data_IF_267473839188
#
_entry.id   IF_267473839188
#
_cell.length_a   1.000
_cell.length_b   1.000
_cell.length_c   1.000
_cell.angle_alpha   90.00
_cell.angle_beta   90.00
_cell.angle_gamma   90.00
#
_symmetry.space_group_name_H-M   'P 1'
#
loop_
_entity.id
_entity.type
_entity.pdbx_description
1 polymer ?
#
# COMPACT_ATOMS: atom_id res chain seq x y z
N UNK A 1 1.57 28.42 5.83
CA UNK A 1 0.73 27.43 6.41
C UNK A 1 0.81 26.39 5.14
N UNK A 2 1.85 25.01 5.65
CA UNK A 2 1.51 23.69 4.44
C UNK A 2 0.48 23.25 4.89
N UNK A 3 -0.45 22.95 4.07
CA UNK A 3 -1.87 21.93 3.95
C UNK A 3 -0.99 20.59 4.64
N UNK A 4 -1.85 20.15 5.35
CA UNK A 4 -1.71 18.65 5.52
C UNK A 4 -2.27 17.97 3.85
N UNK A 5 -1.12 17.59 3.10
CA UNK A 5 -1.12 16.70 2.36
C UNK A 5 -1.97 15.34 3.10
N UNK A 6 -3.15 14.79 1.91
CA UNK A 6 -3.69 13.57 2.23
C UNK A 6 -2.59 12.58 1.61
N UNK A 7 -2.55 11.56 2.44
CA UNK A 7 -1.39 10.42 1.92
C UNK A 7 -1.99 9.53 0.16
N UNK A 8 -3.44 9.31 0.81
CA UNK A 8 -3.90 8.95 -1.09
C UNK A 8 -4.84 10.21 -1.54
N UNK A 9 -5.13 9.82 -2.43
CA UNK A 9 -5.83 10.36 -3.76
C UNK A 9 -5.99 9.91 -4.36
N UNK A 10 -7.63 9.70 -4.52
CA UNK A 10 -8.47 8.90 -5.53
C UNK A 10 -7.84 9.64 -7.22
N UNK A 11 -8.25 9.00 -8.23
CA UNK A 11 -7.61 9.14 -9.65
C UNK A 11 -8.35 8.26 -10.66
N UNK A 12 -8.58 8.30 -11.66
CA UNK A 12 -9.16 7.77 -13.00
C UNK A 12 -7.79 7.42 -13.62
N UNK A 13 -7.19 6.40 -13.77
CA UNK A 13 -5.83 6.03 -14.62
C UNK A 13 -6.19 5.96 -16.53
N UNK A 14 -5.63 6.30 -17.09
CA UNK A 14 -6.41 5.86 -18.11
C UNK A 14 -5.64 4.38 -18.77
N UNK A 15 -6.43 3.97 -19.90
CA UNK A 15 -6.34 2.23 -20.20
C UNK A 15 -5.12 2.09 -20.59
N UNK A 16 -4.47 3.10 -21.22
CA UNK A 16 -3.06 3.23 -21.67
C UNK A 16 -2.38 3.19 -21.08
N UNK A 17 -2.09 3.65 -19.75
CA UNK A 17 -1.42 4.62 -18.71
C UNK A 17 -0.34 3.49 -18.92
N UNK A 18 1.06 4.27 -18.97
CA UNK A 18 2.44 3.00 -18.52
C UNK A 18 2.14 2.12 -17.27
N UNK A 19 2.06 2.63 -16.44
CA UNK A 19 1.86 2.08 -15.04
C UNK A 19 1.24 0.21 -15.21
N UNK A 20 0.54 0.37 -16.15
CA UNK A 20 -0.41 -1.39 -16.73
C UNK A 20 0.82 -2.23 -16.91
N UNK A 21 1.90 -1.85 -17.46
CA UNK A 21 2.65 -2.38 -18.21
C UNK A 21 4.09 -2.66 -17.21
N UNK A 22 3.74 -2.20 -15.97
CA UNK A 22 4.79 -2.70 -15.13
C UNK A 22 4.89 -3.75 -14.06
N UNK A 23 5.64 -4.15 -13.68
CA UNK A 23 5.74 -5.92 -12.61
C UNK A 23 4.98 -5.27 -11.58
N UNK A 24 4.06 -7.01 -11.04
CA UNK A 24 3.03 -6.46 -9.58
C UNK A 24 4.44 -6.76 -8.68
N UNK A 25 3.80 -5.35 -7.86
CA UNK A 25 4.87 -5.96 -6.43
C UNK A 25 5.16 -6.98 -5.74
N UNK A 26 6.32 -7.02 -5.11
CA UNK A 26 6.54 -8.45 -4.30
C UNK A 26 5.48 -8.88 -3.45
N UNK A 27 4.95 -8.36 -2.79
CA UNK A 27 4.05 -8.44 -1.59
C UNK A 27 2.74 -8.75 -2.03
N UNK A 28 2.25 -8.01 -3.23
CA UNK A 28 0.87 -7.72 -3.28
C UNK A 28 0.92 -8.57 -4.26
N UNK A 29 1.53 -9.36 -5.01
CA UNK A 29 2.00 -10.38 -6.16
C UNK A 29 1.39 -11.70 -4.93
N UNK A 30 2.08 -11.93 -3.79
CA UNK A 30 2.26 -13.15 -2.82
C UNK A 30 0.78 -13.14 -2.35
N UNK A 31 0.27 -12.22 -2.24
CA UNK A 31 -1.29 -11.96 -1.65
C UNK A 31 -2.35 -11.81 -2.67
N UNK A 32 -1.93 -12.27 -3.81
CA UNK A 32 -2.89 -11.77 -4.63
C UNK A 32 -3.85 -10.90 -4.99
N UNK A 33 -3.06 -9.71 -4.75
CA UNK A 33 -3.95 -8.15 -5.07
C UNK A 33 -3.19 -7.73 -6.11
N UNK A 34 -2.91 -7.33 -7.02
CA UNK A 34 -2.31 -7.48 -8.40
C UNK A 34 -1.87 -5.87 -8.57
N UNK A 35 -1.38 -5.61 -7.37
CA UNK A 35 -0.43 -4.16 -7.67
C UNK A 35 0.38 -3.23 -8.73
N UNK A 36 -0.11 -2.64 -9.28
CA UNK A 36 1.43 -1.85 -9.70
C UNK A 36 1.56 -0.55 -9.58
N UNK A 37 2.95 -0.09 -9.55
CA UNK A 37 3.28 1.85 -9.01
C UNK A 37 3.99 1.72 -10.29
N UNK A 38 3.71 3.47 -10.32
CA UNK A 38 4.50 4.13 -11.57
C UNK A 38 4.24 5.33 -10.90
N UNK A 39 5.85 5.97 -11.34
CA UNK A 39 6.34 7.37 -10.08
C UNK A 39 5.94 8.32 -11.38
N UNK A 40 5.84 9.57 -10.97
CA UNK A 40 4.96 11.09 -11.65
C UNK A 40 6.38 11.30 -12.22
N UNK A 41 7.73 11.48 -11.24
CA UNK A 41 8.56 12.19 -11.67
C UNK A 41 8.66 13.26 -10.83
N UNK A 42 7.85 13.81 -9.60
CA UNK A 42 7.68 14.79 -8.64
C UNK A 42 9.11 15.13 -8.60
N UNK A 43 9.71 16.47 -9.17
CA UNK A 43 11.01 17.06 -8.66
C UNK A 43 10.59 18.57 -7.26
N UNK A 44 11.58 18.45 -6.33
CA UNK A 44 11.35 19.04 -5.34
C UNK A 44 13.08 19.72 -5.28
N UNK A 45 13.22 20.78 -4.36
CA UNK A 45 14.04 20.87 -4.00
C UNK A 45 14.91 20.53 -2.41
N UNK A 46 13.23 20.44 -2.14
CA UNK A 46 13.51 20.03 -0.70
C UNK A 46 13.12 18.41 -0.61
N UNK A 47 14.34 17.52 -0.27
CA UNK A 47 13.99 16.24 -0.05
C UNK A 47 13.03 15.86 0.69
N UNK A 48 12.60 16.36 1.82
CA UNK A 48 11.50 15.73 2.17
C UNK A 48 10.32 15.64 1.57
N UNK A 49 9.96 16.55 0.47
CA UNK A 49 8.77 16.77 -0.07
C UNK A 49 8.81 15.51 -1.19
N UNK A 50 9.97 14.59 -1.45
CA UNK A 50 9.81 13.41 -2.21
C UNK A 50 10.02 11.87 -1.09
N UNK A 51 10.11 12.25 0.18
CA UNK A 51 9.86 11.32 1.04
C UNK A 51 8.18 10.45 0.82
N UNK A 52 8.18 9.60 0.50
CA UNK A 52 7.20 8.49 0.11
C UNK A 52 7.50 7.45 1.26
N UNK A 53 6.93 6.83 2.02
CA UNK A 53 7.45 5.73 2.78
C UNK A 53 6.22 4.95 2.44
N UNK A 54 5.02 5.35 2.27
CA UNK A 54 4.01 4.36 1.60
C UNK A 54 4.51 3.58 0.13
N UNK A 55 5.17 4.09 -0.57
CA UNK A 55 5.41 3.57 -2.17
C UNK A 55 6.76 2.57 -1.39
N UNK A 56 7.53 3.25 -0.63
CA UNK A 56 8.49 2.29 -0.05
C UNK A 56 8.30 0.85 0.39
N UNK A 57 7.75 1.24 1.60
CA UNK A 57 7.11 -0.29 2.18
C UNK A 57 6.34 -0.97 0.85
N UNK A 58 5.19 -0.63 0.05
CA UNK A 58 4.69 -1.57 -1.09
C UNK A 58 5.64 -2.02 -1.95
N UNK A 59 6.77 -1.67 -1.66
CA UNK A 59 7.87 -2.10 -2.61
C UNK A 59 9.45 -3.00 -2.01
N UNK A 60 8.33 -3.30 -0.64
CA UNK A 60 9.37 -4.37 -0.31
C UNK A 60 9.89 -5.91 -0.74
N UNK A 61 11.11 -6.23 -0.42
CA UNK A 61 11.43 -7.59 -1.08
C UNK A 61 11.07 -8.16 -0.03
N UNK A 62 10.66 -9.89 -0.28
CA UNK A 62 10.06 -10.70 0.96
C UNK A 62 10.93 -11.76 1.49
N UNK A 63 11.87 -11.51 1.31
CA UNK A 63 12.96 -12.09 1.58
C UNK A 63 13.85 -11.35 2.93
N UNK A 64 14.15 -10.02 2.53
CA UNK A 64 15.04 -9.01 3.11
C UNK A 64 14.18 -7.82 4.31
N UNK A 65 13.35 -7.28 4.07
CA UNK A 65 12.13 -6.49 4.25
C UNK A 65 12.65 -5.17 3.60
N UNK A 66 13.68 -5.29 2.89
CA UNK A 66 13.49 -3.77 2.06
C UNK A 66 13.44 -3.65 0.77
N UNK A 67 12.78 -2.55 0.87
CA UNK A 67 12.78 -2.15 -0.21
C UNK A 67 14.29 -1.82 -1.66
N UNK A 68 14.25 -2.24 -2.78
CA UNK A 68 15.50 -2.10 -4.01
C UNK A 68 15.51 -0.54 -3.34
N UNK A 69 16.95 -0.09 -3.75
CA UNK A 69 17.69 1.10 -3.52
C UNK A 69 16.92 2.22 -4.27
N UNK A 70 16.01 2.01 -5.40
CA UNK A 70 16.06 3.18 -6.04
C UNK A 70 14.26 3.80 -5.21
N UNK A 71 13.81 2.71 -4.84
CA UNK A 71 12.12 2.99 -4.13
C UNK A 71 12.76 3.05 -2.65
N UNK A 72 14.08 3.21 -1.69
CA UNK A 72 14.20 3.27 -0.47
C UNK A 72 14.27 5.30 -0.35
N UNK A 73 14.32 5.86 -0.99
CA UNK A 73 14.75 7.47 -0.91
C UNK A 73 14.06 8.40 -2.53
N UNK A 74 14.06 9.50 -1.81
CA UNK A 74 13.73 10.57 -3.10
C UNK A 74 12.47 10.12 -3.88
N UNK A 75 11.65 9.36 -3.39
CA UNK A 75 10.44 8.52 -4.64
C UNK A 75 9.66 9.14 -4.94
N UNK A 76 8.74 10.47 -4.59
CA UNK A 76 8.08 11.48 -4.97
C UNK A 76 6.31 10.61 -5.17
N UNK A 77 5.66 11.34 -5.88
CA UNK A 77 4.51 10.92 -6.27
C UNK A 77 4.48 10.01 -7.20
N UNK A 78 3.59 8.71 -6.45
CA UNK A 78 3.35 7.67 -7.32
C UNK A 78 1.76 7.51 -7.42
N UNK A 79 1.41 6.48 -8.66
CA UNK A 79 0.04 6.39 -9.33
C UNK A 79 0.37 4.46 -8.50
N UNK A 80 -0.67 4.25 -7.85
CA UNK A 80 -0.65 2.40 -7.94
C UNK A 80 -2.03 2.59 -8.46
N UNK A 81 -2.19 1.16 -8.82
CA UNK A 81 -3.28 0.34 -9.75
C UNK A 81 -3.02 -0.69 -10.00
N UNK A 82 -4.64 -1.51 -10.16
CA UNK A 82 -4.47 -2.96 -10.29
C UNK A 82 -4.10 -3.37 -11.24
N UNK A 83 -3.24 -4.29 -11.75
CA UNK A 83 -2.15 -4.62 -13.14
C UNK A 83 -3.85 -5.23 -14.32
N UNK A 84 -4.88 -6.01 -13.11
CA UNK A 84 -5.95 -6.58 -14.06
C UNK A 84 -7.09 -5.28 -14.40
N UNK A 85 -7.02 -4.40 -14.37
CA UNK A 85 -7.65 -3.21 -14.46
C UNK A 85 -8.97 -3.00 -13.57
N UNK A 86 -9.32 -3.42 -12.48
CA UNK A 86 -10.59 -3.60 -11.83
C UNK A 86 -10.04 -2.53 -11.04
N UNK A 87 -10.80 -1.58 -10.24
CA UNK A 87 -11.08 -0.68 -9.50
C UNK A 87 -10.50 -1.00 -8.07
N UNK A 88 -9.06 0.17 -8.13
CA UNK A 88 -8.35 0.20 -6.81
C UNK A 88 -9.13 0.82 -5.80
N UNK A 89 -10.22 0.80 -4.40
CA UNK A 89 -10.47 1.64 -3.58
C UNK A 89 -9.04 2.10 -2.81
N UNK A 90 -9.24 3.25 -2.01
CA UNK A 90 -8.07 4.09 -1.43
C UNK A 90 -8.14 3.13 -0.43
N UNK A 91 -8.79 2.29 0.14
CA UNK A 91 -9.11 1.29 1.36
C UNK A 91 -8.38 -0.06 1.36
N UNK A 92 -8.49 -0.23 -0.15
CA UNK A 92 -7.79 -1.53 -0.43
C UNK A 92 -6.25 -1.27 -0.41
N UNK A 93 -6.07 -0.18 -1.34
CA UNK A 93 -4.46 0.82 -1.23
C UNK A 93 -3.70 0.03 0.55
N UNK A 94 -4.61 1.02 1.27
CA UNK A 94 -4.53 1.48 3.01
C UNK A 94 -4.15 0.38 3.51
N UNK A 95 -4.55 -1.19 3.33
CA UNK A 95 -5.01 -2.12 4.13
C UNK A 95 -3.42 -2.76 3.93
N UNK A 96 -3.37 -2.50 2.05
CA UNK A 96 -2.22 -3.65 1.43
C UNK A 96 -1.11 -3.10 2.01
N UNK A 97 -0.74 -1.46 2.58
CA UNK A 97 0.18 -1.13 3.04
C UNK A 97 -0.01 -1.13 3.96
N UNK A 98 -0.46 -1.10 4.78
CA UNK A 98 -0.65 -1.62 6.56
C UNK A 98 -0.14 -3.46 6.69
N UNK A 99 -0.59 -3.65 5.77
CA UNK A 99 -0.07 -5.54 5.97
C UNK A 99 1.37 -5.48 5.63
N UNK A 100 2.01 -4.58 4.75
CA UNK A 100 3.54 -4.56 4.09
C UNK A 100 4.15 -3.98 5.82
N UNK A 101 3.27 -3.04 6.20
CA UNK A 101 4.32 -2.31 7.56
C UNK A 101 4.22 -3.77 8.64
N UNK A 102 2.86 -4.37 8.81
CA UNK A 102 3.14 -5.47 9.98
C UNK A 102 4.00 -6.33 9.40
N UNK A 103 4.26 -7.14 8.20
CA UNK A 103 5.10 -7.64 7.73
C UNK A 103 6.44 -7.09 8.07
N UNK A 104 7.08 -5.72 7.86
CA UNK A 104 8.31 -5.58 8.60
C UNK A 104 8.77 -5.68 9.87
N UNK A 105 7.50 -5.42 10.60
CA UNK A 105 8.08 -5.68 12.19
C UNK A 105 8.55 -6.81 12.43
N UNK A 106 8.11 -7.72 11.77
CA UNK A 106 9.02 -8.84 11.82
C UNK A 106 10.21 -9.25 11.89
N UNK A 107 10.81 -8.44 10.40
CA UNK A 107 12.13 -8.02 10.40
C UNK A 107 12.60 -7.25 11.49
N UNK A 108 12.26 -6.03 11.77
CA UNK A 108 12.65 -5.23 12.84
C UNK A 108 12.61 -5.91 14.32
N UNK A 109 11.78 -7.11 14.57
CA UNK A 109 11.52 -8.20 15.75
C UNK A 109 13.28 -9.13 15.97
N UNK A 110 13.83 -9.35 14.30
CA UNK A 110 14.46 -10.46 14.53
C UNK A 110 13.95 -11.36 13.98
N UNK A 111 12.92 -11.78 13.71
CA UNK A 111 12.15 -12.33 13.11
C UNK A 111 12.76 -13.58 12.04
N UNK A 112 12.71 -12.68 11.26
CA UNK A 112 13.11 -12.90 9.81
C UNK A 112 12.07 -12.44 9.08
N UNK A 113 12.42 -13.25 7.68
CA UNK A 113 11.02 -13.15 6.78
C UNK A 113 9.78 -13.81 7.27
N UNK A 114 8.60 -13.40 7.09
CA UNK A 114 7.58 -14.34 7.75
C UNK A 114 6.56 -15.23 6.75
N UNK A 115 7.10 -16.01 6.14
CA UNK A 115 6.62 -16.58 5.09
C UNK A 115 5.01 -17.51 5.05
N UNK A 116 4.58 -17.72 6.37
CA UNK A 116 3.65 -17.73 7.00
C UNK A 116 2.49 -16.75 6.27
N UNK A 117 2.85 -15.65 6.46
CA UNK A 117 1.67 -14.60 5.81
C UNK A 117 1.58 -14.03 4.30
N UNK A 118 2.51 -14.94 3.47
CA UNK A 118 2.37 -14.61 2.16
C UNK A 118 1.30 -15.55 1.56
N UNK A 119 0.40 -15.09 1.57
CA UNK A 119 -0.62 -16.00 0.79
C UNK A 119 -1.85 -14.98 1.39
N UNK A 120 -2.60 -15.21 0.04
CA UNK A 120 -4.00 -14.90 0.14
C UNK A 120 -4.95 -14.93 1.33
N UNK A 121 -4.94 -16.26 1.91
CA UNK A 121 -5.77 -16.49 3.28
C UNK A 121 -5.33 -15.74 4.44
N UNK A 122 -4.04 -15.62 4.60
CA UNK A 122 -3.80 -15.04 5.63
C UNK A 122 -3.88 -13.39 5.09
N UNK A 123 -4.03 -12.84 4.28
CA UNK A 123 -4.14 -11.13 4.43
C UNK A 123 -5.80 -10.34 4.28
N UNK A 124 -6.61 -12.18 4.10
CA UNK A 124 -7.93 -12.21 4.49
C UNK A 124 -8.39 -12.17 5.83
N UNK A 125 -7.80 -12.70 6.51
CA UNK A 125 -8.07 -12.85 8.02
C UNK A 125 -7.63 -11.62 8.31
N UNK A 126 -6.34 -10.74 8.04
CA UNK A 126 -6.12 -9.68 8.31
C UNK A 126 -6.70 -8.43 8.07
N UNK A 127 -7.20 -8.26 6.91
CA UNK A 127 -8.88 -7.25 6.14
C UNK A 127 -9.76 -7.96 6.73
N UNK A 128 -9.98 -8.90 7.10
CA UNK A 128 -11.09 -9.02 8.08
C UNK A 128 -11.42 -8.65 9.81
N UNK A 129 -10.15 -8.35 10.30
CA UNK A 129 -9.89 -8.19 11.69
C UNK A 129 -9.58 -6.77 11.09
N UNK A 130 -9.30 -6.24 10.36
CA UNK A 130 -8.48 -4.70 10.38
C UNK A 130 -10.16 -3.61 10.12
N UNK A 131 -11.20 -4.38 9.65
CA UNK A 131 -12.26 -4.05 8.76
C UNK A 131 -13.13 -3.81 10.37
N UNK A 132 -13.09 -4.94 11.34
CA UNK A 132 -13.50 -5.18 12.38
C UNK A 132 -13.27 -4.27 13.61
N UNK A 133 -11.78 -4.15 13.64
CA UNK A 133 -11.55 -3.16 14.88
C UNK A 133 -11.43 -1.73 14.67
N UNK A 134 -11.87 -1.74 14.08
CA UNK A 134 -12.48 -0.08 13.28
C UNK A 134 -13.48 0.17 14.29
N UNK A 135 -14.35 -0.47 14.60
CA UNK A 135 -15.38 -0.45 15.80
C UNK A 135 -14.97 -0.24 17.59
N UNK A 136 -13.20 -0.32 17.85
CA UNK A 136 -12.65 -0.15 18.84
C UNK A 136 -11.39 0.73 18.47
N UNK A 137 -11.75 2.11 18.20
CA UNK A 137 -10.70 2.94 18.89
C UNK A 137 -9.45 2.84 18.04
N UNK A 138 -9.39 3.41 17.11
CA UNK A 138 -7.65 3.92 16.27
C UNK A 138 -7.39 5.43 16.58
N UNK A 139 -6.73 5.53 17.86
CA UNK A 139 -6.23 6.65 18.65
C UNK A 139 -4.51 6.42 17.01
N UNK A 140 -4.91 7.43 16.13
CA UNK A 140 -3.80 7.68 15.21
C UNK A 140 -4.68 8.83 14.56
N UNK A 141 -4.21 10.21 14.43
CA UNK A 141 -4.92 11.42 14.56
C UNK A 141 -4.67 11.49 12.29
N UNK A 142 -5.86 11.49 11.82
CA UNK A 142 -6.06 11.56 10.61
C UNK A 142 -7.56 10.95 10.24
N UNK A 143 -8.30 10.53 10.77
CA UNK A 143 -9.88 9.90 10.59
C UNK A 143 -10.75 11.47 10.35
N UNK A 144 -11.17 11.59 9.28
CA UNK A 144 -11.95 12.70 8.60
C UNK A 144 -12.65 11.23 7.84
N UNK A 145 -13.79 10.33 8.40
CA UNK A 145 -15.15 9.67 7.79
C UNK A 145 -15.02 8.71 7.14
N UNK A 146 -14.42 7.34 8.35
CA UNK A 146 -14.09 5.86 8.10
C UNK A 146 -15.04 4.85 8.64
N UNK A 147 -16.37 5.73 9.04
CA UNK A 147 -17.25 5.09 9.41
C UNK A 147 -18.22 3.94 8.26
N UNK A 148 -17.46 3.63 7.05
CA UNK A 148 -18.38 2.67 6.16
C UNK A 148 -17.26 1.44 5.44
N UNK A 149 -16.39 1.61 6.62
CA UNK A 149 -15.55 0.37 5.91
C UNK A 149 -16.00 -1.33 6.36
N UNK A 150 -16.96 -1.08 7.04
CA UNK A 150 -17.83 -2.37 6.86
C UNK A 150 -18.24 -2.79 5.67
N UNK A 151 -18.94 -2.06 4.94
CA UNK A 151 -19.43 -2.03 3.77
C UNK A 151 -18.14 -2.18 2.66
N UNK A 152 -17.18 -1.87 2.67
CA UNK A 152 -15.99 -2.23 1.36
C UNK A 152 -15.85 -3.46 1.37
N UNK A 153 -16.20 -4.06 0.36
CA UNK A 153 -15.94 -5.15 -0.12
C UNK A 153 -14.27 -5.48 -0.66
N UNK A 154 -13.81 -6.78 0.21
CA UNK A 154 -12.66 -6.85 0.26
C UNK A 154 -12.04 -6.77 -1.64
N UNK A 155 -10.35 -6.79 -1.63
CA UNK A 155 -10.23 -6.46 -2.72
C UNK A 155 -10.24 -7.97 -3.35
N UNK A 156 -10.65 -9.19 -3.37
CA UNK A 156 -11.42 -10.15 -4.12
C UNK A 156 -12.37 -10.17 -4.55
N UNK A 157 -13.42 -9.26 -4.18
CA UNK A 157 -14.88 -9.58 -4.18
C UNK A 157 -15.56 -8.25 -5.16
N UNK A 158 -14.70 -7.36 -5.71
CA UNK A 158 -14.58 -6.68 -6.54
C UNK A 158 -14.12 -6.98 -8.13
#
# INVERSE_FOLDING_TARGET
MRGKRERWSATTVPADHPVFSKQVLPIPALIEVPLVVYRLGTSSDDRADLDNQAATYLNIDPSSGFAPPAWQQRVGTVIVARKDRKPLLVHHLEVVWDYCDHILNYFGDGNGAPTKLYNRQAFQRYWEKYCGNQNLGSTKEGAENLNDLGMVKSPYEI
#
